data_IF_736884563050
#
_entry.id   IF_736884563050
#
_cell.length_a   1.000
_cell.length_b   1.000
_cell.length_c   1.000
_cell.angle_alpha   90.00
_cell.angle_beta   90.00
_cell.angle_gamma   90.00
#
_symmetry.space_group_name_H-M   'P 1'
#
loop_
_entity.id
_entity.type
_entity.pdbx_description
1 polymer ?
#
# COMPACT_ATOMS: atom_id res chain seq x y z
N UNK A 1 2.63 37.24 2.50
CA UNK A 1 2.68 36.53 4.14
C UNK A 1 1.25 35.91 4.00
N UNK A 2 1.37 34.76 3.97
CA UNK A 2 0.51 34.09 3.85
C UNK A 2 -0.34 33.68 5.23
N UNK A 3 -1.25 34.29 5.67
CA UNK A 3 -1.80 34.03 7.09
C UNK A 3 -2.36 32.48 7.23
N UNK A 4 -0.93 32.17 8.18
CA UNK A 4 -1.03 30.61 8.32
C UNK A 4 -2.17 30.79 9.54
N UNK A 5 -3.71 30.15 8.97
CA UNK A 5 -4.35 30.31 10.34
C UNK A 5 -4.42 28.50 10.80
N UNK A 6 -3.76 29.15 12.02
CA UNK A 6 -3.48 27.73 13.04
C UNK A 6 -4.66 27.66 13.77
N UNK A 7 -5.47 26.33 12.69
CA UNK A 7 -6.51 25.91 13.22
C UNK A 7 -6.09 25.02 14.91
N UNK A 8 -6.87 25.09 15.65
CA UNK A 8 -6.57 24.37 16.89
C UNK A 8 -7.32 23.11 16.58
N UNK A 9 -6.95 21.81 16.94
CA UNK A 9 -7.89 20.47 17.05
C UNK A 9 -9.02 20.77 17.99
N UNK A 10 -9.73 20.08 17.23
CA UNK A 10 -11.07 20.13 18.41
C UNK A 10 -11.13 19.31 19.29
N UNK A 11 -11.98 20.18 20.19
CA UNK A 11 -12.45 19.35 21.46
C UNK A 11 -13.36 18.29 21.16
N UNK A 12 -12.94 16.74 22.12
CA UNK A 12 -14.06 15.92 21.51
C UNK A 12 -15.40 16.06 23.17
N UNK A 13 -16.15 17.14 22.24
CA UNK A 13 -17.42 17.16 23.20
C UNK A 13 -18.29 16.63 22.35
N UNK A 14 -19.50 16.53 22.97
CA UNK A 14 -21.21 16.73 22.57
C UNK A 14 -21.47 17.83 22.08
N UNK A 15 -22.17 17.71 20.73
CA UNK A 15 -22.66 18.59 20.07
C UNK A 15 -24.06 19.27 20.73
N UNK A 16 -24.75 17.99 21.71
CA UNK A 16 -25.91 18.38 22.16
C UNK A 16 -25.60 19.87 23.96
N UNK A 17 -24.18 19.96 23.99
CA UNK A 17 -23.44 20.31 24.99
C UNK A 17 -23.20 22.07 24.32
N UNK A 18 -23.41 22.29 23.17
CA UNK A 18 -22.91 23.48 22.28
C UNK A 18 -23.97 24.46 22.71
N UNK A 19 -23.74 25.24 23.41
CA UNK A 19 -24.94 26.75 23.67
C UNK A 19 -24.36 27.76 22.75
N UNK A 20 -25.46 28.88 22.44
CA UNK A 20 -25.00 30.11 21.76
C UNK A 20 -23.09 30.09 21.64
N UNK A 21 -22.57 30.98 20.48
CA UNK A 21 -21.20 30.77 19.74
C UNK A 21 -20.30 31.43 20.63
N UNK A 22 -20.84 32.10 21.75
CA UNK A 22 -20.07 32.64 22.65
C UNK A 22 -19.59 32.44 24.00
N UNK A 23 -20.52 31.19 23.79
CA UNK A 23 -20.74 29.96 25.30
C UNK A 23 -19.49 29.45 25.93
N UNK A 24 -18.86 29.09 27.10
CA UNK A 24 -17.96 28.71 27.46
C UNK A 24 -17.74 27.01 26.91
N UNK A 25 -16.91 26.41 26.37
CA UNK A 25 -17.09 25.31 25.82
C UNK A 25 -16.78 23.90 27.11
N UNK A 26 -18.02 23.08 26.82
CA UNK A 26 -18.32 21.64 27.39
C UNK A 26 -16.96 21.20 27.84
N UNK A 27 -17.09 20.37 28.81
CA UNK A 27 -15.38 19.62 29.28
C UNK A 27 -15.19 18.53 28.06
N UNK A 28 -14.12 18.34 27.74
CA UNK A 28 -14.17 17.02 27.01
C UNK A 28 -14.55 15.75 27.44
N UNK A 29 -14.78 14.93 26.93
CA UNK A 29 -15.62 13.57 27.16
C UNK A 29 -14.16 12.51 26.48
N UNK A 30 -14.48 11.00 26.92
CA UNK A 30 -13.87 10.37 27.21
C UNK A 30 -14.73 9.17 25.73
N UNK A 31 -15.70 9.44 25.55
CA UNK A 31 -16.94 9.24 24.57
C UNK A 31 -16.49 8.96 23.57
N UNK A 32 -17.08 8.30 22.16
CA UNK A 32 -16.82 8.53 21.05
C UNK A 32 -17.45 9.39 20.44
N UNK A 33 -17.07 10.34 20.22
CA UNK A 33 -18.01 11.15 19.27
C UNK A 33 -17.74 11.36 17.53
N UNK A 34 -18.57 12.32 16.97
CA UNK A 34 -17.62 12.91 15.66
C UNK A 34 -16.63 13.39 15.62
N UNK A 35 -15.93 14.43 16.93
CA UNK A 35 -14.63 14.75 17.02
C UNK A 35 -13.70 13.91 17.24
N UNK A 36 -14.26 12.48 17.97
CA UNK A 36 -12.99 11.89 17.92
C UNK A 36 -12.11 10.82 17.22
N UNK A 37 -12.47 10.90 15.93
CA UNK A 37 -12.24 10.71 14.89
C UNK A 37 -11.86 11.88 13.80
N UNK A 38 -12.44 13.06 14.04
CA UNK A 38 -11.03 13.97 13.47
C UNK A 38 -9.75 14.68 14.34
N UNK A 39 -10.29 14.13 15.65
CA UNK A 39 -8.91 14.63 16.19
C UNK A 39 -8.00 13.65 16.16
N UNK A 40 -8.25 12.55 15.84
CA UNK A 40 -7.72 11.52 15.56
C UNK A 40 -6.69 11.46 14.14
N UNK A 41 -7.63 12.01 13.03
CA UNK A 41 -7.12 12.09 11.99
C UNK A 41 -6.38 13.70 12.08
N UNK A 42 -6.72 14.41 12.54
CA UNK A 42 -5.36 15.64 12.67
C UNK A 42 -3.98 15.51 12.97
N UNK A 43 -4.13 14.91 14.25
CA UNK A 43 -3.31 14.03 15.06
C UNK A 43 -2.05 12.84 13.95
N UNK A 44 -3.15 12.35 13.40
CA UNK A 44 -2.73 11.60 12.06
C UNK A 44 -1.66 12.14 11.39
N UNK A 45 -2.55 13.53 10.67
CA UNK A 45 -1.79 14.10 9.49
C UNK A 45 -1.32 15.24 9.82
N UNK A 46 -0.91 15.15 11.65
CA UNK A 46 0.35 15.97 11.81
C UNK A 46 1.44 15.13 11.66
N UNK A 47 1.26 14.15 12.03
CA UNK A 47 2.49 13.42 11.85
C UNK A 47 3.16 12.87 10.76
N UNK A 48 2.56 12.43 9.90
CA UNK A 48 2.44 12.46 8.36
C UNK A 48 3.11 12.92 7.76
N UNK A 49 2.58 14.67 7.91
CA UNK A 49 2.98 15.40 7.43
C UNK A 49 4.55 15.94 7.61
N UNK A 50 4.94 15.87 8.83
CA UNK A 50 6.69 15.41 9.53
C UNK A 50 7.41 14.54 8.64
N UNK A 51 6.61 13.54 8.89
CA UNK A 51 7.57 12.35 8.11
C UNK A 51 7.17 12.57 6.63
N UNK A 52 6.40 13.50 5.77
CA UNK A 52 6.65 13.07 4.54
C UNK A 52 7.34 14.27 4.22
N UNK A 53 7.36 15.38 5.17
CA UNK A 53 8.47 16.60 4.61
C UNK A 53 10.35 15.86 5.21
N UNK A 54 10.17 15.22 5.85
CA UNK A 54 11.38 14.01 6.13
C UNK A 54 11.93 13.13 4.92
N UNK A 55 10.82 12.73 4.63
CA UNK A 55 11.15 11.34 3.67
C UNK A 55 10.87 11.66 2.17
N UNK A 56 9.90 12.15 2.09
CA UNK A 56 9.61 12.33 0.72
C UNK A 56 10.85 13.14 -0.09
N UNK A 57 11.51 14.37 0.55
CA UNK A 57 12.16 15.31 0.25
C UNK A 57 13.45 14.35 -0.12
N UNK A 58 13.79 13.23 0.46
CA UNK A 58 14.77 12.25 -0.14
C UNK A 58 14.87 11.79 -1.44
N UNK A 59 14.96 12.84 -2.44
CA UNK A 59 15.07 12.28 -3.93
C UNK A 59 16.33 11.62 -3.97
N UNK A 60 16.26 10.10 -4.59
CA UNK A 60 17.09 9.31 -5.04
C UNK A 60 17.74 8.62 -4.32
N UNK A 61 17.92 8.57 -2.91
CA UNK A 61 18.54 7.57 -1.75
C UNK A 61 17.53 6.68 -1.29
N UNK A 62 17.80 5.45 -0.84
CA UNK A 62 17.30 4.50 -0.23
C UNK A 62 17.19 4.83 1.30
N UNK A 63 16.01 5.53 1.74
CA UNK A 63 16.23 5.51 3.06
C UNK A 63 16.86 4.59 3.89
N UNK A 64 17.77 5.02 4.91
CA UNK A 64 18.11 4.11 6.27
C UNK A 64 16.93 3.28 6.61
N UNK A 65 17.25 1.76 7.03
CA UNK A 65 16.18 1.50 8.20
C UNK A 65 16.54 1.67 9.11
N UNK A 66 16.86 2.31 10.13
CA UNK A 66 16.71 2.58 11.02
C UNK A 66 15.99 4.57 11.11
N UNK A 67 16.24 5.11 10.03
CA UNK A 67 15.36 5.99 9.96
C UNK A 67 14.09 5.79 9.82
N UNK A 68 13.38 4.43 9.07
CA UNK A 68 12.38 4.27 8.46
C UNK A 68 11.74 3.40 9.71
N UNK A 69 12.79 2.49 10.62
CA UNK A 69 12.14 2.28 12.38
C UNK A 69 11.74 3.13 12.92
N UNK A 70 12.21 4.14 13.14
CA UNK A 70 11.75 5.38 14.20
C UNK A 70 10.67 5.98 13.30
N UNK A 71 10.52 6.21 12.36
CA UNK A 71 9.40 6.74 11.69
C UNK A 71 8.26 6.51 12.14
N UNK A 72 8.40 4.28 12.28
CA UNK A 72 7.13 3.53 12.37
C UNK A 72 7.26 3.38 13.79
N UNK A 73 8.02 3.57 14.90
CA UNK A 73 7.99 4.20 15.91
C UNK A 73 6.91 5.25 16.51
N UNK A 74 6.96 6.16 15.38
CA UNK A 74 6.16 7.23 15.99
C UNK A 74 4.51 6.95 15.15
N UNK A 75 4.01 6.11 14.38
CA UNK A 75 2.95 5.93 14.20
C UNK A 75 2.14 5.28 14.78
N UNK A 76 3.50 4.00 15.75
CA UNK A 76 3.25 2.75 16.43
C UNK A 76 2.57 3.57 17.88
N UNK A 77 3.24 4.78 18.32
CA UNK A 77 2.78 5.58 19.14
C UNK A 77 1.37 6.14 19.36
N UNK A 78 1.36 6.67 18.44
CA UNK A 78 0.13 7.33 17.85
C UNK A 78 -1.24 6.76 17.92
N UNK A 79 -0.45 5.84 17.32
CA UNK A 79 -2.34 4.23 17.70
C UNK A 79 -2.14 3.81 18.82
N UNK A 80 -1.15 4.01 19.56
CA UNK A 80 -1.48 3.37 20.94
C UNK A 80 -1.63 4.93 21.90
N UNK A 81 -1.40 5.68 21.38
CA UNK A 81 -2.11 6.94 21.42
C UNK A 81 -3.88 7.19 21.73
N UNK A 82 -4.52 6.39 20.75
CA UNK A 82 -5.50 6.62 20.38
C UNK A 82 -6.49 6.28 21.58
N UNK A 83 -7.89 6.87 21.35
CA UNK A 83 -8.78 6.41 22.64
C UNK A 83 -9.19 4.84 22.09
N UNK A 84 -9.71 4.88 23.25
CA UNK A 84 -10.53 3.49 23.53
C UNK A 84 -11.48 2.77 22.37
N UNK A 85 -12.33 3.92 22.19
CA UNK A 85 -13.05 3.87 20.76
C UNK A 85 -12.54 2.73 19.62
N UNK A 86 -11.56 3.20 19.33
CA UNK A 86 -10.18 2.63 18.16
C UNK A 86 -9.81 1.35 18.96
N UNK A 87 -9.69 1.23 20.11
CA UNK A 87 -9.26 -0.23 20.23
C UNK A 87 -10.34 -1.26 19.55
N UNK A 88 -9.51 -2.64 19.61
CA UNK A 88 -10.16 -3.41 18.89
C UNK A 88 -10.65 -4.66 20.22
N UNK A 89 -12.33 -5.24 20.18
CA UNK A 89 -13.13 -5.27 21.26
C UNK A 89 -13.82 -4.41 21.94
N UNK A 90 -13.65 -3.14 21.66
CA UNK A 90 -14.37 -2.24 22.10
C UNK A 90 -15.98 -2.12 21.09
N UNK A 91 -16.96 -2.12 21.91
CA UNK A 91 -18.38 -1.94 21.21
C UNK A 91 -18.45 -0.57 21.18
N UNK A 92 -18.78 0.17 20.47
CA UNK A 92 -19.10 1.32 19.84
C UNK A 92 -20.18 1.35 19.02
N UNK A 93 -20.98 2.85 19.38
CA UNK A 93 -22.20 3.09 18.02
C UNK A 93 -21.94 2.96 16.99
N UNK A 94 -23.11 2.00 16.12
CA UNK A 94 -23.05 1.70 14.65
C UNK A 94 -22.28 2.67 13.50
N UNK A 95 -22.41 3.93 13.90
CA UNK A 95 -22.46 5.34 13.39
C UNK A 95 -20.99 5.66 13.61
N UNK A 96 -20.11 4.65 14.48
CA UNK A 96 -18.89 5.00 14.76
C UNK A 96 -17.58 4.05 14.35
N UNK A 97 -18.74 2.90 13.83
CA UNK A 97 -17.57 1.95 13.09
C UNK A 97 -17.28 2.44 11.54
N UNK A 98 -17.25 3.01 10.65
CA UNK A 98 -16.97 3.92 9.55
C UNK A 98 -15.72 4.97 9.55
N UNK A 99 -16.00 5.49 10.72
CA UNK A 99 -14.97 6.43 10.61
C UNK A 99 -13.75 5.85 11.44
N UNK A 100 -14.09 4.77 12.56
CA UNK A 100 -13.17 3.36 13.23
C UNK A 100 -12.45 3.49 12.19
N UNK A 101 -12.83 2.68 11.35
CA UNK A 101 -12.18 1.86 10.23
C UNK A 101 -10.93 2.58 9.32
N UNK A 102 -11.76 4.13 8.72
CA UNK A 102 -11.00 4.42 8.32
C UNK A 102 -9.85 5.35 8.81
N UNK A 103 -9.84 5.67 9.78
CA UNK A 103 -8.55 5.91 10.72
C UNK A 103 -7.30 5.08 10.95
N UNK A 104 -8.24 3.50 10.95
CA UNK A 104 -7.49 2.78 11.47
C UNK A 104 -6.66 2.03 10.14
N UNK A 105 -7.26 1.99 9.14
CA UNK A 105 -6.79 2.05 7.49
C UNK A 105 -6.09 2.58 6.93
N UNK A 106 -5.97 4.18 7.57
CA UNK A 106 -4.63 5.24 7.44
C UNK A 106 -3.55 5.29 8.29
N UNK A 107 -3.70 4.66 9.26
CA UNK A 107 -2.36 4.17 10.23
C UNK A 107 -1.94 3.08 9.50
N UNK A 108 -2.73 1.67 9.10
CA UNK A 108 -2.19 0.23 8.29
C UNK A 108 -1.61 0.68 7.22
N UNK A 109 -2.07 1.50 6.07
CA UNK A 109 -1.53 2.20 5.01
C UNK A 109 -0.40 3.23 5.16
N UNK A 110 -0.41 3.89 6.02
CA UNK A 110 0.85 4.85 5.91
C UNK A 110 2.24 3.99 6.76
N UNK A 111 1.83 3.26 7.24
CA UNK A 111 3.30 1.83 7.63
C UNK A 111 3.89 1.31 6.61
N UNK A 112 2.56 0.63 5.70
CA UNK A 112 3.02 0.06 4.90
C UNK A 112 3.69 0.28 4.02
N UNK A 113 2.93 1.79 3.20
CA UNK A 113 3.98 2.75 2.38
C UNK A 113 5.43 2.94 2.90
N UNK A 114 5.36 3.48 3.89
CA UNK A 114 7.05 3.84 4.64
C UNK A 114 7.97 2.52 3.98
N UNK A 115 7.08 1.40 4.69
CA UNK A 115 7.98 -0.20 4.61
C UNK A 115 8.61 -0.54 3.07
N UNK A 116 7.74 -0.25 1.95
CA UNK A 116 7.18 -0.53 0.80
C UNK A 116 8.86 -0.53 -0.05
N UNK A 117 9.65 0.76 0.42
CA UNK A 117 11.23 0.60 -0.05
C UNK A 117 11.94 -0.66 -0.16
N UNK A 118 11.52 -1.43 1.02
CA UNK A 118 12.36 -2.33 0.87
C UNK A 118 12.07 -4.10 0.34
N UNK A 119 10.46 -3.93 -0.21
CA UNK A 119 10.29 -5.31 -0.92
C UNK A 119 11.73 -5.56 -2.40
N UNK A 120 12.58 -4.82 -2.58
CA UNK A 120 13.38 -4.75 -3.58
C UNK A 120 14.50 -6.36 -2.88
N UNK A 121 14.54 -5.87 -1.71
CA UNK A 121 14.99 -7.29 -0.97
C UNK A 121 14.50 -9.02 -1.10
N UNK A 122 13.35 -8.98 -1.08
CA UNK A 122 12.86 -10.32 -1.54
C UNK A 122 13.29 -10.99 -2.56
N UNK A 123 14.48 -10.54 -3.45
CA UNK A 123 15.29 -11.10 -4.11
C UNK A 123 16.23 -11.60 -3.96
N UNK A 124 16.94 -11.20 -2.59
CA UNK A 124 17.80 -12.03 -1.31
C UNK A 124 16.66 -13.43 -0.58
N UNK A 125 17.82 -14.67 -1.04
CA UNK A 125 16.85 -15.40 -0.17
C UNK A 125 16.83 -15.88 1.13
N UNK A 126 17.41 -15.36 1.58
CA UNK A 126 17.56 -15.55 3.25
C UNK A 126 16.07 -14.46 3.71
N UNK A 127 16.18 -13.38 3.13
CA UNK A 127 15.02 -12.44 3.67
C UNK A 127 13.53 -12.52 2.67
N UNK A 128 13.45 -13.26 1.92
CA UNK A 128 12.57 -14.30 1.42
C UNK A 128 11.76 -15.31 2.04
N UNK A 129 12.67 -16.46 2.63
CA UNK A 129 12.54 -16.99 3.82
C UNK A 129 11.93 -16.58 4.88
N UNK A 130 12.93 -15.66 5.62
CA UNK A 130 12.40 -15.20 7.05
C UNK A 130 10.60 -13.95 6.35
N UNK A 131 10.40 -13.85 5.29
CA UNK A 131 9.19 -13.34 5.15
C UNK A 131 7.89 -13.88 4.32
N UNK A 132 8.08 -15.48 4.19
CA UNK A 132 7.44 -16.31 3.54
C UNK A 132 6.85 -17.49 4.85
N UNK A 133 8.02 -17.75 5.64
CA UNK A 133 8.06 -18.60 6.47
C UNK A 133 7.27 -18.25 7.98
N UNK A 134 7.23 -16.55 8.24
CA UNK A 134 6.27 -15.97 9.29
C UNK A 134 7.79 -16.31 10.66
N UNK A 135 8.68 -16.58 9.91
CA UNK A 135 9.41 -16.77 11.39
C UNK A 135 10.41 -15.26 12.37
N UNK A 136 9.76 -14.59 11.94
CA UNK A 136 10.09 -13.04 12.03
C UNK A 136 9.31 -11.97 10.99
N UNK A 137 8.27 -11.88 10.55
CA UNK A 137 8.07 -10.70 9.35
C UNK A 137 8.65 -9.16 10.10
N UNK A 138 8.63 -9.11 11.55
CA UNK A 138 9.25 -7.71 11.63
C UNK A 138 10.87 -7.61 12.11
N UNK A 139 11.32 -8.81 11.61
CA UNK A 139 13.15 -8.72 11.45
C UNK A 139 13.25 -8.07 9.89
N UNK A 140 12.65 -7.85 9.13
CA UNK A 140 12.88 -7.01 7.34
C UNK A 140 11.75 -6.47 7.46
N UNK A 141 12.58 -5.02 7.09
CA UNK A 141 11.42 -4.04 6.72
C UNK A 141 10.15 -4.56 5.09
N UNK A 142 10.74 -5.59 4.68
CA UNK A 142 9.64 -6.27 3.30
C UNK A 142 8.82 -6.56 4.38
N UNK A 143 9.01 -7.68 5.23
CA UNK A 143 8.10 -8.89 5.55
C UNK A 143 6.92 -8.26 6.41
N UNK A 144 7.54 -7.00 7.19
CA UNK A 144 6.34 -5.94 7.75
C UNK A 144 5.46 -5.30 6.88
N UNK A 145 6.26 -5.15 5.69
CA UNK A 145 5.50 -4.58 4.63
C UNK A 145 4.06 -5.44 4.07
N UNK A 146 4.81 -6.73 3.83
CA UNK A 146 4.27 -7.79 3.45
C UNK A 146 2.77 -7.99 4.54
N UNK A 147 3.25 -7.76 6.10
CA UNK A 147 1.97 -8.27 7.11
C UNK A 147 1.08 -7.51 6.84
N UNK A 148 1.88 -6.17 7.03
CA UNK A 148 0.41 -5.03 7.10
C UNK A 148 -0.44 -4.65 5.72
N UNK A 149 0.37 -4.62 4.40
CA UNK A 149 -1.13 -5.61 3.34
C UNK A 149 -1.65 -6.46 3.33
N UNK A 150 -1.63 -7.53 4.23
CA UNK A 150 -2.21 -8.99 4.58
C UNK A 150 -3.33 -8.24 5.58
N UNK A 151 -2.93 -7.79 6.81
CA UNK A 151 -3.76 -6.91 7.60
C UNK A 151 -4.67 -5.71 7.31
N UNK A 152 -4.41 -5.25 6.05
CA UNK A 152 -5.14 -4.03 5.66
C UNK A 152 -6.30 -4.82 4.50
N UNK A 153 -6.09 -5.49 3.99
CA UNK A 153 -7.15 -6.20 2.84
C UNK A 153 -7.91 -7.19 4.05
N UNK A 154 -7.45 -8.36 5.17
CA UNK A 154 -8.45 -8.41 6.00
C UNK A 154 -9.02 -7.96 6.64
N UNK A 155 -8.60 -6.58 7.27
CA UNK A 155 -9.43 -5.84 7.55
C UNK A 155 -10.30 -5.26 6.88
N UNK A 156 -9.92 -4.79 5.42
CA UNK A 156 -11.29 -4.03 4.84
C UNK A 156 -12.32 -4.92 4.14
N UNK A 157 -11.75 -6.42 3.86
CA UNK A 157 -12.41 -7.30 3.91
C UNK A 157 -13.61 -7.87 4.54
N UNK A 158 -12.84 -7.84 5.69
CA UNK A 158 -13.92 -8.10 7.12
C UNK A 158 -15.27 -7.09 7.28
N UNK A 159 -14.78 -5.86 6.96
CA UNK A 159 -15.55 -4.26 7.02
C UNK A 159 -16.83 -4.68 5.88
N UNK A 160 -16.09 -4.88 4.66
CA UNK A 160 -17.25 -4.97 3.65
C UNK A 160 -18.59 -6.03 3.66
N UNK A 161 -18.07 -7.27 4.38
CA UNK A 161 -18.91 -8.44 4.31
C UNK A 161 -19.41 -8.38 5.35
N UNK A 162 -19.69 -7.51 6.61
CA UNK A 162 -20.22 -7.20 7.34
C UNK A 162 -21.27 -5.91 7.98
N UNK A 163 -20.83 -5.27 6.56
CA UNK A 163 -21.48 -3.84 6.90
C UNK A 163 -22.44 -3.34 5.33
N UNK A 164 -23.40 -2.37 5.07
CA UNK A 164 -24.41 -1.97 3.47
C UNK A 164 -22.88 -1.22 3.67
N UNK A 165 -22.68 -1.32 2.63
CA UNK A 165 -21.03 -0.57 2.11
C UNK A 165 -22.34 0.88 1.26
N UNK A 166 -22.08 1.89 2.09
CA UNK A 166 -22.60 3.47 1.22
C UNK A 166 -21.22 3.59 0.71
N UNK A 167 -21.61 4.60 -0.44
CA UNK A 167 -20.81 5.66 -1.67
C UNK A 167 -19.49 5.75 -0.89
N UNK A 168 -19.87 6.72 0.20
CA UNK A 168 -18.76 7.21 0.85
C UNK A 168 -17.35 6.30 1.44
N UNK A 169 -17.88 5.25 2.40
CA UNK A 169 -16.92 3.99 2.81
C UNK A 169 -16.52 3.12 1.79
N UNK A 170 -17.16 3.22 0.87
CA UNK A 170 -16.55 2.14 -0.21
C UNK A 170 -15.75 2.47 -1.15
N UNK A 171 -15.32 4.36 -1.48
CA UNK A 171 -14.29 4.68 -1.85
C UNK A 171 -12.89 4.73 -0.84
N UNK A 172 -13.35 4.38 0.42
CA UNK A 172 -12.09 4.16 1.23
C UNK A 172 -11.59 2.42 1.08
N UNK A 173 -12.59 1.47 0.83
CA UNK A 173 -12.50 0.00 1.18
C UNK A 173 -11.64 0.02 -0.55
N UNK A 174 -12.24 0.77 -1.84
CA UNK A 174 -11.33 0.81 -2.74
C UNK A 174 -9.82 1.48 -2.82
N UNK A 175 -9.76 2.49 -2.17
CA UNK A 175 -8.53 2.63 -2.08
C UNK A 175 -7.63 2.18 -1.26
N UNK A 176 -8.05 1.50 -0.49
CA UNK A 176 -6.72 0.18 0.81
C UNK A 176 -6.63 -0.64 0.63
N UNK A 177 -7.77 -1.34 -0.15
CA UNK A 177 -7.55 -3.02 -0.88
C UNK A 177 -7.01 -2.79 -1.71
N UNK A 178 -7.04 -1.89 -3.01
CA UNK A 178 -6.15 -1.67 -3.92
C UNK A 178 -5.07 -1.10 -3.96
N UNK A 179 -4.43 -0.52 -2.77
CA UNK A 179 -3.14 0.09 -2.22
C UNK A 179 -2.52 -1.51 -1.85
N UNK A 180 -2.94 -1.86 -0.89
CA UNK A 180 -2.37 -3.49 -0.23
C UNK A 180 -2.22 -4.18 -1.51
N UNK A 181 -3.11 -4.60 -2.14
CA UNK A 181 -2.90 -5.71 -3.40
C UNK A 181 -1.74 -5.70 -3.99
N UNK A 182 -1.47 -4.31 -4.28
CA UNK A 182 -0.17 -3.44 -5.58
C UNK A 182 0.52 -4.12 -4.73
N UNK A 183 0.93 -3.99 -3.60
CA UNK A 183 2.03 -4.77 -3.01
C UNK A 183 2.45 -5.55 -2.32
N UNK A 184 1.22 -6.58 -2.53
CA UNK A 184 1.09 -8.26 -2.51
C UNK A 184 1.53 -8.58 -3.97
N UNK A 185 1.04 -8.24 -5.15
CA UNK A 185 1.45 -8.19 -6.44
C UNK A 185 2.64 -7.80 -6.65
N UNK A 186 3.53 -6.89 -6.57
CA UNK A 186 4.74 -6.08 -6.72
C UNK A 186 5.82 -7.55 -5.98
N UNK A 187 5.23 -7.98 -4.56
CA UNK A 187 6.20 -8.85 -4.32
C UNK A 187 6.41 -9.86 -4.87
N UNK A 188 4.99 -9.99 -5.41
CA UNK A 188 5.05 -11.65 -6.20
C UNK A 188 5.92 -11.65 -7.47
N UNK A 189 5.73 -10.23 -7.88
CA UNK A 189 6.58 -9.87 -9.10
C UNK A 189 7.96 -9.97 -8.92
N UNK A 190 8.43 -9.53 -7.84
CA UNK A 190 10.04 -9.50 -6.78
C UNK A 190 10.99 -10.93 -7.00
N UNK A 191 9.42 -11.71 -6.54
CA UNK A 191 10.37 -13.26 -5.96
C UNK A 191 10.55 -13.84 -7.41
N UNK A 192 9.88 -13.88 -8.45
CA UNK A 192 10.09 -14.74 -9.19
C UNK A 192 9.83 -16.32 -9.21
N UNK A 193 8.91 -16.38 -8.20
CA UNK A 193 8.82 -18.15 -8.24
C UNK A 193 7.38 -18.62 -9.44
N UNK A 194 7.80 -19.82 -9.87
CA UNK A 194 6.61 -20.34 -10.80
C UNK A 194 5.32 -20.50 -9.80
N UNK A 195 5.26 -20.25 -8.53
CA UNK A 195 4.35 -20.37 -8.04
C UNK A 195 4.11 -19.14 -7.02
N UNK A 196 3.29 -18.11 -6.01
CA UNK A 196 3.54 -17.10 -5.54
C UNK A 196 2.88 -18.16 -4.04
N UNK A 197 3.46 -17.68 -3.04
CA UNK A 197 2.59 -17.95 -1.95
C UNK A 197 1.26 -17.66 -1.80
N UNK A 198 0.91 -18.77 -1.10
CA UNK A 198 -0.62 -19.50 -1.29
C UNK A 198 -1.05 -17.92 -0.73
N UNK A 199 -0.46 -17.57 0.70
CA UNK A 199 -1.15 -16.40 1.51
C UNK A 199 -1.76 -15.23 0.48
N UNK A 200 -0.33 -15.18 0.00
CA UNK A 200 -0.45 -13.55 -1.14
C UNK A 200 -1.86 -13.65 -2.01
N UNK A 201 -1.29 -14.84 -2.50
CA UNK A 201 -2.43 -15.00 -3.79
C UNK A 201 -3.90 -14.95 -3.05
N UNK A 202 -4.06 -15.17 -2.02
CA UNK A 202 -5.59 -15.97 -0.93
C UNK A 202 -5.84 -14.49 -1.22
N UNK A 203 -4.51 -13.55 -0.28
CA UNK A 203 -5.38 -11.86 0.30
C UNK A 203 -5.37 -11.19 -1.24
N UNK A 204 -4.59 -11.08 -2.39
CA UNK A 204 -4.74 -10.62 -3.72
C UNK A 204 -6.33 -10.72 -3.68
N UNK A 205 -6.74 -12.25 -3.92
CA UNK A 205 -8.09 -12.59 -4.28
C UNK A 205 -9.72 -11.90 -3.09
N UNK A 206 -9.34 -11.96 -1.72
CA UNK A 206 -9.94 -11.11 -1.24
C UNK A 206 -10.19 -9.81 -1.49
N UNK A 207 -8.67 -8.91 -2.13
CA UNK A 207 -9.11 -7.92 -1.85
C UNK A 207 -9.92 -7.32 -3.87
N UNK A 208 -9.71 -8.25 -4.48
CA UNK A 208 -10.97 -8.32 -5.79
C UNK A 208 -12.06 -8.45 -5.45
N UNK A 209 -12.51 -9.28 -4.96
CA UNK A 209 -13.36 -9.24 -4.16
C UNK A 209 -14.58 -8.14 -3.41
N UNK A 210 -13.39 -7.40 -2.64
CA UNK A 210 -13.53 -5.96 -1.98
C UNK A 210 -14.04 -4.75 -3.19
N UNK A 211 -13.26 -4.98 -3.91
CA UNK A 211 -13.30 -4.27 -5.27
C UNK A 211 -14.53 -4.20 -6.23
N UNK A 212 -15.05 -6.01 -6.27
CA UNK A 212 -15.85 -6.01 -6.39
C UNK A 212 -17.29 -5.39 -5.69
N UNK A 213 -16.92 -5.52 -4.67
CA UNK A 213 -18.13 -5.71 -4.14
C UNK A 213 -18.33 -3.90 -3.86
N UNK A 214 -17.20 -3.03 -3.79
CA UNK A 214 -17.28 -1.51 -4.06
C UNK A 214 -17.94 -0.67 -5.47
N UNK A 215 -17.62 -1.34 -6.68
CA UNK A 215 -17.94 -1.42 -7.62
C UNK A 215 -19.43 -0.87 -8.05
N UNK A 216 -20.15 -1.79 -7.20
CA UNK A 216 -21.29 -1.84 -6.62
C UNK A 216 -22.01 -1.10 -6.83
N UNK A 217 -20.88 -0.13 -5.73
CA UNK A 217 -21.05 1.41 -5.10
C UNK A 217 -20.89 2.95 -6.19
N UNK A 218 -19.60 2.82 -6.49
CA UNK A 218 -19.19 3.79 -7.13
C UNK A 218 -19.60 3.67 -8.53
N UNK A 219 -19.63 2.70 -9.01
CA UNK A 219 -19.70 2.41 -10.89
C UNK A 219 -18.18 2.20 -11.42
N UNK A 220 -18.08 2.38 -12.54
CA UNK A 220 -17.26 2.10 -12.96
C UNK A 220 -15.74 2.47 -12.25
N UNK A 221 -15.10 3.02 -11.55
CA UNK A 221 -14.59 3.52 -10.88
C UNK A 221 -13.79 2.28 -10.21
N UNK A 222 -14.09 2.26 -9.21
CA UNK A 222 -13.43 0.42 -8.47
C UNK A 222 -13.76 -0.36 -9.38
N UNK A 223 -14.76 -0.67 -10.50
CA UNK A 223 -14.26 -1.72 -11.62
C UNK A 223 -12.75 -1.28 -12.35
N UNK A 224 -12.31 -0.34 -12.48
CA UNK A 224 -11.40 -0.09 -13.26
C UNK A 224 -9.73 -0.86 -12.38
N UNK A 225 -9.99 -0.42 -11.41
CA UNK A 225 -9.25 -1.25 -10.18
C UNK A 225 -8.80 -2.67 -10.33
N UNK A 226 -10.31 -3.19 -10.16
CA UNK A 226 -10.19 -4.74 -10.05
C UNK A 226 -10.07 -4.98 -11.36
N UNK A 227 -10.38 -4.73 -12.56
CA UNK A 227 -9.07 -4.71 -13.53
C UNK A 227 -7.95 -4.71 -13.87
N UNK A 228 -7.20 -4.02 -13.35
CA UNK A 228 -5.80 -3.18 -13.48
C UNK A 228 -5.27 -4.59 -12.57
N UNK A 229 -5.77 -5.20 -11.32
CA UNK A 229 -5.34 -6.01 -10.76
C UNK A 229 -5.63 -7.94 -11.28
N UNK A 230 -6.52 -7.82 -11.97
CA UNK A 230 -6.96 -9.12 -12.43
C UNK A 230 -5.91 -9.06 -13.95
N UNK A 231 -5.39 -8.16 -14.32
CA UNK A 231 -4.56 -8.02 -15.43
C UNK A 231 -2.96 -8.22 -14.81
N UNK A 232 -2.88 -7.68 -13.77
CA UNK A 232 -1.40 -8.10 -13.40
C UNK A 232 -1.24 -9.33 -13.22
N UNK A 233 -2.24 -10.13 -12.39
CA UNK A 233 -2.14 -11.78 -12.28
C UNK A 233 -2.23 -12.27 -13.24
N UNK A 234 -3.35 -12.24 -14.52
CA UNK A 234 -2.93 -12.92 -15.56
C UNK A 234 -1.94 -12.68 -16.35
N UNK A 235 -1.44 -11.78 -16.39
CA UNK A 235 0.38 -11.73 -16.81
C UNK A 235 1.40 -12.26 -16.29
N UNK A 236 0.92 -12.45 -14.84
CA UNK A 236 1.50 -13.69 -13.93
C UNK A 236 1.77 -14.66 -14.09
N UNK A 237 0.00 -15.57 -14.24
CA UNK A 237 -0.24 -16.90 -14.53
C UNK A 237 0.29 -17.32 -15.93
N UNK A 238 0.05 -16.03 -16.59
CA UNK A 238 1.23 -16.34 -18.50
C UNK A 238 2.28 -17.06 -18.05
N UNK A 239 3.19 -16.22 -17.63
CA UNK A 239 4.49 -16.83 -17.34
C UNK A 239 4.55 -18.06 -16.77
N UNK A 240 4.00 -18.35 -15.69
CA UNK A 240 3.60 -20.04 -14.97
C UNK A 240 4.02 -21.33 -16.06
N UNK A 241 3.05 -21.24 -17.30
CA UNK A 241 2.77 -21.58 -18.49
C UNK A 241 4.08 -21.78 -19.63
N UNK A 242 4.37 -20.64 -19.44
CA UNK A 242 5.37 -20.66 -20.61
C UNK A 242 7.56 -20.95 -19.56
N UNK A 243 7.16 -20.85 -18.31
CA UNK A 243 8.14 -21.50 -18.01
C UNK A 243 8.52 -23.13 -17.64
N UNK A 244 7.14 -23.70 -17.78
CA UNK A 244 6.74 -25.11 -17.86
C UNK A 244 7.14 -25.01 -19.77
N UNK A 245 7.43 -24.94 -20.79
CA UNK A 245 7.78 -25.08 -21.93
C UNK A 245 9.12 -25.04 -22.63
N UNK A 246 9.96 -24.32 -21.52
CA UNK A 246 11.16 -24.42 -21.95
C UNK A 246 11.75 -25.68 -20.73
N UNK A 247 11.37 -26.01 -19.89
CA UNK A 247 12.25 -27.33 -18.85
C UNK A 247 11.82 -27.99 -19.18
N UNK A 248 10.77 -28.73 -20.39
CA UNK A 248 10.28 -29.63 -20.97
C UNK A 248 10.96 -30.17 -22.43
N UNK A 249 12.82 -30.31 -22.76
CA UNK A 249 12.97 -30.31 -23.80
C UNK A 249 14.79 -30.61 -23.93
N UNK A 250 14.98 -31.15 -22.81
CA UNK A 250 16.36 -31.71 -22.88
C UNK A 250 17.33 -32.96 -22.29
N UNK A 251 17.04 -33.97 -23.10
CA UNK A 251 17.77 -35.48 -22.07
C UNK A 251 19.06 -35.38 -23.38
N UNK A 252 20.12 -35.34 -22.62
CA UNK A 252 21.56 -35.60 -23.74
C UNK A 252 21.50 -37.27 -23.77
N UNK A 253 22.20 -37.68 -24.66
CA UNK A 253 22.44 -39.38 -24.67
C UNK A 253 24.14 -39.26 -23.91
N UNK A 254 24.50 -40.23 -23.70
CA UNK A 254 25.44 -40.55 -22.73
C UNK A 254 26.93 -40.84 -23.84
N UNK A 255 27.80 -40.25 -23.06
CA UNK A 255 29.21 -40.53 -23.23
C UNK A 255 30.65 -39.49 -24.35
N UNK A 256 31.49 -39.20 -23.77
CA UNK A 256 32.42 -39.51 -22.89
C UNK A 256 33.56 -38.81 -23.41
N UNK A 257 34.09 -38.11 -21.81
CA UNK A 257 35.89 -38.15 -21.52
C UNK A 257 36.66 -36.65 -23.04
N UNK A 258 36.96 -35.57 -22.22
CA UNK A 258 38.10 -35.16 -21.84
C UNK A 258 38.16 -34.05 -21.43
N UNK A 259 38.89 -33.92 -20.45
CA UNK A 259 40.39 -32.23 -19.91
C UNK A 259 40.34 -31.27 -20.40
N UNK A 260 40.39 -29.83 -20.26
CA UNK A 260 40.56 -28.68 -19.86
C UNK A 260 41.68 -27.74 -21.22
N UNK A 261 42.05 -27.41 -21.34
CA UNK A 261 41.64 -25.62 -20.52
C UNK A 261 41.65 -24.30 -21.19
N UNK A 262 40.96 -23.71 -19.99
CA UNK A 262 40.73 -22.20 -20.45
C UNK A 262 41.27 -21.32 -21.65
N UNK A 263 40.39 -20.30 -21.74
CA UNK A 263 40.50 -18.81 -22.31
C UNK A 263 39.44 -18.04 -22.47
N UNK A 264 39.14 -16.86 -22.01
CA UNK A 264 38.62 -15.99 -21.77
C UNK A 264 37.92 -15.41 -22.70
N UNK A 265 36.32 -15.63 -22.98
CA UNK A 265 35.86 -14.07 -23.72
C UNK A 265 34.45 -13.65 -23.53
N UNK A 266 34.35 -12.62 -23.70
CA UNK A 266 33.74 -11.62 -23.17
C UNK A 266 32.38 -11.74 -23.17
N UNK A 267 31.55 -12.19 -21.78
CA UNK A 267 30.00 -12.17 -22.38
C UNK A 267 29.55 -10.91 -22.49
N UNK A 268 28.47 -10.25 -22.97
CA UNK A 268 28.13 -8.93 -23.15
C UNK A 268 26.82 -8.94 -21.73
N UNK A 269 26.62 -7.41 -21.44
CA UNK A 269 26.09 -7.17 -20.07
C UNK A 269 24.78 -7.96 -20.19
N UNK A 270 24.09 -8.37 -19.01
CA UNK A 270 23.35 -8.54 -18.73
C UNK A 270 21.51 -7.57 -19.29
N UNK A 271 20.44 -8.23 -20.22
CA UNK A 271 19.83 -7.25 -20.62
C UNK A 271 19.00 -6.86 -18.97
N UNK A 272 18.80 -5.06 -19.11
CA UNK A 272 17.77 -4.53 -18.24
C UNK A 272 16.74 -5.48 -17.06
N UNK A 273 16.61 -5.54 -16.18
CA UNK A 273 15.46 -6.15 -15.75
C UNK A 273 14.74 -6.63 -15.65
N UNK A 274 13.80 -7.71 -16.05
CA UNK A 274 12.41 -7.84 -16.66
C UNK A 274 11.32 -7.21 -15.56
N UNK A 275 11.10 -6.69 -14.59
CA UNK A 275 10.79 -5.68 -13.75
C UNK A 275 10.39 -4.57 -14.08
N UNK A 276 11.46 -4.07 -14.79
CA UNK A 276 10.90 -2.25 -15.41
C UNK A 276 10.32 -2.53 -16.29
N UNK A 277 10.77 -3.32 -17.12
CA UNK A 277 9.97 -3.73 -18.68
C UNK A 277 8.56 -3.89 -18.16
N UNK A 278 8.34 -4.46 -17.27
CA UNK A 278 6.84 -5.17 -17.82
C UNK A 278 6.00 -3.88 -16.83
N UNK A 279 6.32 -3.23 -16.04
CA UNK A 279 5.52 -1.68 -15.73
C UNK A 279 5.47 -0.90 -16.55
N UNK A 280 6.55 -0.97 -17.38
CA UNK A 280 6.52 0.16 -18.71
C UNK A 280 5.80 -0.77 -19.69
N UNK A 281 5.85 -2.03 -20.03
CA UNK A 281 4.90 -2.71 -21.23
C UNK A 281 3.49 -2.32 -20.84
N UNK A 282 3.15 -2.47 -19.51
CA UNK A 282 1.54 -2.58 -19.19
C UNK A 282 1.13 -0.77 -19.13
N UNK A 283 2.25 0.25 -19.77
CA UNK A 283 1.87 1.52 -19.89
C UNK A 283 2.11 1.93 -21.03
N UNK A 284 2.97 0.75 -22.19
CA UNK A 284 3.05 0.80 -23.47
C UNK A 284 1.67 0.43 -24.41
N UNK A 285 1.21 -0.60 -23.75
CA UNK A 285 0.25 -1.54 -24.66
C UNK A 285 -1.59 -1.01 -24.34
N UNK A 286 -1.28 0.38 -24.35
CA UNK A 286 -2.32 1.40 -24.43
C UNK A 286 -2.92 1.81 -23.24
N UNK A 287 -2.74 1.22 -22.29
CA UNK A 287 -3.08 2.03 -20.90
C UNK A 287 -1.95 3.10 -20.52
N UNK A 288 -2.22 4.35 -20.70
CA UNK A 288 -1.71 5.13 -19.96
C UNK A 288 -1.78 5.09 -18.62
N UNK A 289 -1.20 4.99 -17.41
CA UNK A 289 -1.62 5.09 -16.26
C UNK A 289 -2.18 6.82 -15.85
N UNK A 290 -1.32 7.14 -16.75
CA UNK A 290 -1.86 8.42 -16.80
C UNK A 290 -3.56 8.74 -17.13
N UNK A 291 -4.01 7.79 -17.73
CA UNK A 291 -5.69 7.28 -17.64
C UNK A 291 -6.52 7.02 -16.53
N UNK A 292 -5.79 6.19 -15.82
CA UNK A 292 -6.43 6.67 -14.58
C UNK A 292 -6.63 7.73 -14.11
N UNK A 293 -7.67 8.74 -14.58
CA UNK A 293 -8.26 9.60 -14.01
C UNK A 293 -8.20 9.52 -12.46
N UNK A 294 -8.06 11.07 -11.83
CA UNK A 294 -8.24 10.92 -10.37
C UNK A 294 -9.52 9.93 -10.28
N UNK A 295 -9.45 9.03 -8.85
CA UNK A 295 -10.29 8.10 -8.34
C UNK A 295 -11.90 8.78 -8.70
N UNK A 296 -12.28 8.47 -9.25
CA UNK A 296 -13.79 9.23 -9.54
C UNK A 296 -14.31 9.62 -8.44
N UNK A 297 -14.00 10.69 -8.07
CA UNK A 297 -14.84 11.63 -7.12
C UNK A 297 -16.27 11.99 -8.04
N UNK A 298 -17.39 11.23 -7.75
CA UNK A 298 -18.40 11.01 -8.70
C UNK A 298 -19.16 12.39 -8.82
N UNK A 299 -19.40 12.61 -10.19
CA UNK A 299 -19.64 14.04 -9.92
C UNK A 299 -21.08 14.57 -9.70
N UNK A 300 -21.66 14.12 -8.52
CA UNK A 300 -22.32 14.58 -7.73
C UNK A 300 -21.50 15.81 -7.01
N UNK A 301 -21.99 16.83 -6.51
CA UNK A 301 -21.31 18.35 -5.96
C UNK A 301 -21.49 17.87 -5.00
N UNK A 302 -20.00 17.82 -4.49
CA UNK A 302 -19.41 17.46 -3.21
C UNK A 302 -18.96 18.66 -2.68
N UNK A 303 -19.86 18.83 -1.64
CA UNK A 303 -18.93 20.16 -0.59
C UNK A 303 -17.63 20.62 -0.54
N UNK A 304 -16.89 21.19 -1.09
CA UNK A 304 -15.16 21.18 -1.19
C UNK A 304 -14.94 21.09 0.21
N UNK A 305 -15.64 20.71 0.99
CA UNK A 305 -14.97 20.42 2.67
C UNK A 305 -14.40 19.34 2.87
N UNK A 306 -15.23 18.09 2.20
CA UNK A 306 -14.12 16.64 2.90
C UNK A 306 -13.30 16.62 2.10
N UNK A 307 -12.60 16.77 2.58
CA UNK A 307 -11.01 17.00 2.69
C UNK A 307 -10.32 15.51 1.89
N UNK A 308 -10.51 15.38 1.30
CA UNK A 308 -9.49 14.85 -0.58
C UNK A 308 -7.80 15.68 0.25
N UNK A 309 -7.21 15.58 1.08
CA UNK A 309 -6.55 16.00 1.86
C UNK A 309 -5.03 15.81 0.21
N UNK A 310 -4.32 16.82 0.07
CA UNK A 310 -3.12 16.86 -1.04
C UNK A 310 -2.20 15.95 -0.84
N UNK A 311 -2.17 15.05 0.41
CA UNK A 311 -1.27 14.30 1.39
C UNK A 311 -1.33 12.82 1.20
N UNK A 312 -2.72 12.00 0.54
CA UNK A 312 -3.03 10.90 -0.22
C UNK A 312 -2.04 10.47 -1.01
N UNK A 313 -0.95 9.89 -1.24
CA UNK A 313 -0.13 9.37 -2.49
C UNK A 313 -1.74 9.07 -3.29
N UNK A 314 -1.33 9.34 -4.92
CA UNK A 314 -1.90 8.73 -5.95
C UNK A 314 -1.61 7.53 -6.01
N UNK A 315 -2.19 6.78 -6.72
CA UNK A 315 -1.83 5.54 -7.37
C UNK A 315 -0.41 5.72 -8.83
N UNK A 316 -0.52 6.98 -9.06
CA UNK A 316 0.70 7.30 -9.54
C UNK A 316 1.67 7.51 -8.49
N UNK A 317 2.14 8.02 -7.82
CA UNK A 317 2.86 8.48 -6.62
C UNK A 317 3.35 6.88 -5.96
N UNK A 318 2.50 5.96 -5.85
CA UNK A 318 2.79 4.63 -5.82
C UNK A 318 3.94 3.71 -6.79
N UNK A 319 4.18 4.07 -8.33
CA UNK A 319 4.49 3.50 -9.32
C UNK A 319 5.53 3.85 -9.85
N UNK A 320 5.76 5.97 -9.38
CA UNK A 320 6.64 6.74 -9.39
C UNK A 320 8.20 6.22 -8.76
N UNK A 321 7.84 5.96 -7.22
CA UNK A 321 8.29 6.13 -6.93
C UNK A 321 9.45 4.37 -6.62
N UNK A 322 8.61 3.62 -7.46
CA UNK A 322 9.11 2.20 -7.79
C UNK A 322 9.99 2.03 -9.02
N UNK A 323 9.57 2.88 -9.98
CA UNK A 323 10.59 3.08 -11.25
C UNK A 323 11.80 3.60 -11.21
N UNK A 324 12.16 5.13 -10.72
CA UNK A 324 13.34 6.09 -10.59
C UNK A 324 14.70 4.94 -9.97
N UNK A 325 14.20 4.77 -8.84
CA UNK A 325 15.85 3.60 -8.19
C UNK A 325 16.12 2.18 -9.27
N UNK A 326 15.52 2.33 -10.24
CA UNK A 326 16.21 1.17 -11.32
C UNK A 326 17.13 1.66 -12.62
N UNK A 327 17.04 3.02 -12.77
CA UNK A 327 18.16 3.60 -13.47
C UNK A 327 18.99 4.60 -13.07
N UNK A 328 19.46 4.92 -11.91
CA UNK A 328 20.85 5.32 -11.00
C UNK A 328 21.69 4.42 -10.44
N UNK A 329 21.61 2.95 -10.39
CA UNK A 329 22.97 2.27 -10.14
C UNK A 329 23.32 1.45 -11.14
N UNK A 330 23.67 2.15 -12.26
CA UNK A 330 24.66 1.62 -13.08
C UNK A 330 25.41 2.89 -14.20
N UNK A 331 25.36 3.46 -13.71
CA UNK A 331 26.37 4.70 -14.34
C UNK A 331 27.04 5.73 -13.22
N UNK A 332 27.54 5.14 -12.16
CA UNK A 332 29.07 5.95 -11.48
C UNK A 332 29.15 4.73 -11.09
N UNK A 333 30.32 4.08 -11.49
CA UNK A 333 31.35 3.20 -10.95
C UNK A 333 32.43 2.79 -12.20
N UNK A 334 32.96 3.80 -13.08
CA UNK A 334 33.89 4.16 -13.66
C UNK A 334 34.48 5.86 -13.52
N UNK A 335 35.31 6.00 -12.74
CA UNK A 335 36.51 6.97 -13.01
C UNK A 335 37.28 6.94 -11.39
#
# INVERSE_FOLDING_TARGET
>A
MSDRVETRVPLNINDEGLEAPDSILPRPITLCTTYSAIIAHCEFVKIANQIHSSFFTFRGLRPSRDLIRGLDDRMLAWNKSLPSCFSLGTQVPSWFDEPRAIILWKGLNFRMLMHKCFLPLLKNHNVKADALEGAAPHKHGAGLCLSLAIQTIDSVHTFVFSHTLRRGIAWYCTYFAFQAALVLAIATLTVDETTPPAVWTRNILLAEDCLGAASRCLGDGAGRYLVVLQRVMSIWGGRGVAHHRHQGSSAPPPSAFNVFPAHASMLPPPPPSSTSLLLADCASDGFGFAELGPMPVGTAELPDDYGLSPWMPTAQDFLEGSAENYVLSHTEAMV
#
